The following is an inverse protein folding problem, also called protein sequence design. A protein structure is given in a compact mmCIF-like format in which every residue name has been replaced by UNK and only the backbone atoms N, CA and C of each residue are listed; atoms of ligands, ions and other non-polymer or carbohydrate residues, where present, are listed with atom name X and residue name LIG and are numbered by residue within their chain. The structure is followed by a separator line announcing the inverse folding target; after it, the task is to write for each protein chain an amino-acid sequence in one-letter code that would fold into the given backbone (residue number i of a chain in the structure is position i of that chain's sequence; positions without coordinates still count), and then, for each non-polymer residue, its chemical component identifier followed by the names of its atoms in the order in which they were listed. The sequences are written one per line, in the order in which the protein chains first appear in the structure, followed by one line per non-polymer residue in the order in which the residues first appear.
data_IF_476765060597
#
_entry.id   IF_476765060597
#
_cell.length_a   1.000
_cell.length_b   1.000
_cell.length_c   1.000
_cell.angle_alpha   90.00
_cell.angle_beta   90.00
_cell.angle_gamma   90.00
#
_symmetry.space_group_name_H-M   'P 1'
#
loop_
_entity.id
_entity.type
_entity.pdbx_description
1 polymer ?
#
# COMPACT_ATOMS: atom_id res chain seq x y z
N UNK A 1 -1.53 5.41 21.61
CA UNK A 1 -2.27 3.68 21.28
C UNK A 1 -2.93 4.07 20.09
N UNK A 2 -3.17 3.00 19.15
CA UNK A 2 -4.08 2.93 18.05
C UNK A 2 -5.24 1.60 18.57
N UNK A 3 -6.32 2.31 18.35
CA UNK A 3 -7.48 1.46 18.26
C UNK A 3 -7.72 0.22 17.46
N UNK A 4 -7.50 -0.89 17.79
CA UNK A 4 -7.68 -1.77 17.01
C UNK A 4 -9.07 -2.20 16.49
N UNK A 5 -9.84 -1.55 17.07
CA UNK A 5 -11.02 -1.75 16.56
C UNK A 5 -11.58 -0.58 15.84
N UNK A 6 -11.21 0.48 15.57
CA UNK A 6 -11.07 1.56 14.67
C UNK A 6 -11.80 1.12 13.19
N UNK A 7 -12.27 1.15 12.17
CA UNK A 7 -12.48 1.09 11.13
C UNK A 7 -11.25 1.57 9.94
N UNK A 8 -10.75 0.81 9.27
CA UNK A 8 -10.42 1.80 8.30
C UNK A 8 -11.02 2.08 6.84
N UNK A 9 -12.38 0.73 6.45
CA UNK A 9 -13.13 0.99 5.69
C UNK A 9 -14.53 -0.04 5.65
N UNK A 10 -15.55 0.31 4.62
CA UNK A 10 -16.24 -1.09 4.74
C UNK A 10 -16.85 -1.59 4.01
N UNK A 11 -16.40 -3.17 3.47
CA UNK A 11 -16.45 -4.09 2.34
C UNK A 11 -17.57 -4.46 2.23
N UNK A 12 -18.29 -4.66 0.56
CA UNK A 12 -19.23 -5.45 0.86
C UNK A 12 -20.58 -5.14 1.02
N UNK A 13 -21.66 -5.40 0.09
CA UNK A 13 -22.80 -5.29 0.46
C UNK A 13 -23.68 -4.79 1.94
N UNK A 14 -23.25 -5.90 2.54
CA UNK A 14 -23.50 -5.56 4.22
C UNK A 14 -22.87 -4.26 5.25
N UNK A 15 -21.52 -4.11 4.45
CA UNK A 15 -20.88 -2.53 4.66
C UNK A 15 -19.91 -3.61 6.33
N UNK A 16 -19.34 -4.96 5.94
CA UNK A 16 -18.53 -5.47 6.93
C UNK A 16 -17.21 -4.62 7.35
N UNK A 17 -16.73 -4.27 8.55
CA UNK A 17 -15.76 -3.37 8.55
C UNK A 17 -14.16 -4.20 8.56
N UNK A 18 -13.76 -3.54 8.16
CA UNK A 18 -12.16 -3.76 8.08
C UNK A 18 -11.43 -2.49 8.59
N UNK A 19 -10.65 -3.66 9.97
CA UNK A 19 -10.16 -3.03 11.37
C UNK A 19 -8.67 -2.80 11.08
N UNK A 20 -8.45 -1.71 12.01
CA UNK A 20 -7.24 -2.11 12.47
C UNK A 20 -6.60 -3.01 12.64
N UNK A 21 -7.25 -3.52 13.33
CA UNK A 21 -6.73 -5.01 13.87
C UNK A 21 -6.83 -6.03 12.27
N UNK A 22 -7.78 -6.06 11.17
CA UNK A 22 -7.82 -7.15 10.27
C UNK A 22 -6.40 -6.37 9.24
N UNK A 23 -5.64 -5.12 9.84
CA UNK A 23 -4.67 -4.99 8.67
C UNK A 23 -3.50 -4.84 8.88
N UNK A 24 -3.62 -5.46 10.22
CA UNK A 24 -2.07 -6.00 10.73
C UNK A 24 -2.03 -7.97 10.82
N UNK A 25 -2.88 -8.71 10.25
CA UNK A 25 -3.41 -9.73 10.68
C UNK A 25 -2.98 -10.49 8.77
N UNK A 26 -2.10 -9.56 8.12
CA UNK A 26 -1.88 -9.92 6.72
C UNK A 26 -3.11 -9.92 5.26
N UNK A 27 -3.11 -9.61 4.31
CA UNK A 27 -3.86 -9.50 3.17
C UNK A 27 -3.35 -9.81 1.77
N UNK A 28 -3.67 -11.42 1.41
CA UNK A 28 -4.12 -11.50 0.30
C UNK A 28 -4.85 -11.48 -0.61
N UNK A 29 -4.63 -10.86 -1.89
CA UNK A 29 -5.52 -10.82 -2.96
C UNK A 29 -5.34 -12.33 -4.13
N UNK A 30 -6.49 -12.85 -4.24
CA UNK A 30 -6.02 -14.16 -5.13
C UNK A 30 -6.87 -13.70 -6.60
N UNK A 31 -6.57 -14.18 -7.60
CA UNK A 31 -7.38 -14.15 -8.94
C UNK A 31 -6.16 -14.10 -10.11
N UNK A 32 -6.96 -14.62 -11.39
CA UNK A 32 -6.16 -14.96 -12.77
C UNK A 32 -5.34 -13.71 -13.46
N UNK A 33 -4.45 -14.22 -14.74
CA UNK A 33 -4.23 -12.69 -15.16
C UNK A 33 -5.27 -11.58 -15.67
N UNK A 34 -4.83 -10.17 -15.30
CA UNK A 34 -6.04 -9.42 -15.96
C UNK A 34 -7.41 -9.49 -15.34
N UNK A 35 -7.53 -9.90 -13.87
CA UNK A 35 -8.47 -10.06 -13.30
C UNK A 35 -8.72 -8.88 -12.33
N UNK A 36 -7.60 -8.05 -12.55
CA UNK A 36 -7.61 -6.53 -11.88
C UNK A 36 -7.28 -6.49 -10.44
N UNK A 37 -6.40 -7.13 -9.93
CA UNK A 37 -5.93 -7.12 -8.86
C UNK A 37 -5.22 -5.99 -8.31
N UNK A 38 -4.10 -5.74 -9.49
CA UNK A 38 -3.57 -4.47 -9.45
C UNK A 38 -4.20 -2.86 -9.26
N UNK A 39 -4.95 -3.17 -10.59
CA UNK A 39 -5.24 -1.69 -10.70
C UNK A 39 -7.13 -1.66 -9.72
N UNK A 40 -7.87 -2.92 -9.20
CA UNK A 40 -8.64 -2.57 -8.50
C UNK A 40 -8.25 -2.79 -6.86
N UNK A 41 -8.21 -4.44 -6.37
CA UNK A 41 -8.28 -4.50 -4.71
C UNK A 41 -6.80 -3.35 -4.44
N UNK A 42 -5.57 -3.73 -5.29
CA UNK A 42 -4.39 -3.66 -5.04
C UNK A 42 -4.58 -2.29 -4.71
N UNK A 43 -4.45 -1.21 -5.63
CA UNK A 43 -4.99 0.09 -5.78
C UNK A 43 -5.96 0.51 -4.68
N UNK A 44 -7.04 0.27 -4.18
CA UNK A 44 -8.01 0.83 -3.26
C UNK A 44 -7.28 -0.09 -1.64
N UNK A 45 -6.49 -0.85 -1.74
CA UNK A 45 -6.16 -1.50 -0.71
C UNK A 45 -4.87 -0.28 -0.26
N UNK A 46 -4.11 -0.06 -1.33
CA UNK A 46 -3.00 0.78 -0.98
C UNK A 46 -3.45 2.45 -0.93
N UNK A 47 -4.45 2.80 -1.74
CA UNK A 47 -4.85 4.49 -1.17
C UNK A 47 -5.55 4.87 0.38
N UNK A 48 -5.89 3.90 1.01
CA UNK A 48 -7.23 3.36 1.94
C UNK A 48 -5.89 3.38 2.96
N UNK A 49 -4.92 2.40 3.10
CA UNK A 49 -3.35 2.68 3.74
C UNK A 49 -2.89 3.84 3.87
N UNK A 50 -2.23 4.21 2.95
CA UNK A 50 -1.99 5.52 2.94
C UNK A 50 -2.82 6.76 3.40
N UNK A 51 -3.86 7.04 3.01
CA UNK A 51 -4.66 7.97 3.52
C UNK A 51 -4.77 7.71 5.25
N UNK A 52 -4.56 6.72 6.00
CA UNK A 52 -4.76 6.75 6.66
C UNK A 52 -3.44 6.45 7.62
N UNK A 53 -2.24 6.95 7.33
CA UNK A 53 -1.11 7.08 7.91
C UNK A 53 -0.01 6.09 7.67
N UNK A 54 -0.47 4.82 7.19
CA UNK A 54 0.32 3.45 7.07
C UNK A 54 1.81 4.12 6.15
N UNK A 55 2.32 3.45 6.66
CA UNK A 55 3.81 3.31 5.36
C UNK A 55 3.93 1.84 5.33
N UNK A 56 4.87 1.45 4.29
CA UNK A 56 5.59 0.24 3.96
C UNK A 56 5.99 0.40 3.23
N UNK A 57 6.95 -1.31 3.12
CA UNK A 57 7.53 -1.41 1.93
C UNK A 57 7.26 -2.14 0.32
N UNK A 58 7.42 -1.47 -0.56
CA UNK A 58 6.23 -2.11 -1.71
C UNK A 58 7.35 -2.46 -2.74
N UNK A 59 7.36 -4.12 -2.97
CA UNK A 59 8.83 -4.45 -4.15
C UNK A 59 7.67 -4.52 -5.49
N UNK A 60 8.09 -4.20 -6.33
CA UNK A 60 7.92 -3.84 -7.65
C UNK A 60 9.01 -5.04 -8.47
N UNK A 61 7.57 -4.94 -9.32
CA UNK A 61 8.78 -6.28 -10.54
C UNK A 61 8.53 -5.76 -12.24
N UNK A 62 7.39 -4.59 -11.97
CA UNK A 62 7.09 -4.23 -13.53
C UNK A 62 7.75 -2.29 -13.69
N UNK A 63 8.26 -2.33 -14.31
CA UNK A 63 8.50 -0.74 -14.48
C UNK A 63 7.67 0.21 -13.85
N UNK A 64 6.28 0.39 -14.44
CA UNK A 64 5.48 1.06 -14.36
C UNK A 64 4.73 1.21 -13.25
N UNK A 65 5.20 0.53 -12.36
CA UNK A 65 4.76 0.13 -10.81
C UNK A 65 5.05 1.33 -9.88
N UNK A 66 6.25 1.41 -9.99
CA UNK A 66 6.79 2.32 -10.00
C UNK A 66 6.02 4.14 -9.46
N UNK A 67 5.32 4.35 -10.81
CA UNK A 67 4.79 5.43 -11.17
C UNK A 67 3.99 5.27 -10.75
N UNK A 68 3.33 4.04 -10.43
CA UNK A 68 1.60 3.98 -9.79
C UNK A 68 1.43 4.58 -8.60
N UNK A 69 2.61 3.53 -7.79
CA UNK A 69 2.88 4.16 -6.64
C UNK A 69 2.97 5.61 -6.18
N UNK A 70 4.00 6.09 -7.05
CA UNK A 70 4.50 7.58 -6.60
C UNK A 70 2.74 8.70 -7.05
N UNK A 71 2.06 8.20 -7.88
CA UNK A 71 0.48 8.10 -7.84
C UNK A 71 0.09 8.35 -6.93
N UNK A 72 -0.14 7.40 -6.31
CA UNK A 72 -1.32 6.87 -4.51
C UNK A 72 -0.66 7.71 -3.97
N UNK A 73 1.12 8.33 -3.69
CA UNK A 73 1.14 8.49 -2.42
C UNK A 73 1.24 10.44 -2.81
N UNK A 74 0.79 10.94 -3.92
CA UNK A 74 0.60 12.05 -4.80
C UNK A 74 -1.05 11.95 -4.23
N UNK A 75 -1.57 11.33 -4.59
CA UNK A 75 -3.41 11.09 -4.07
C UNK A 75 -3.60 11.33 -2.79
N UNK A 76 -2.94 10.57 -2.09
CA UNK A 76 -2.85 10.77 -0.21
C UNK A 76 -2.22 11.26 -0.07
N UNK A 77 -1.99 12.70 -0.45
CA UNK A 77 -0.87 13.57 0.37
C UNK A 77 0.60 13.01 1.17
N UNK A 78 1.11 12.24 0.82
CA UNK A 78 2.54 11.66 0.89
C UNK A 78 3.42 11.53 0.30
N UNK A 79 3.56 12.42 -0.55
CA UNK A 79 4.88 12.13 -1.60
C UNK A 79 5.85 12.60 -0.99
N UNK A 80 5.57 13.71 -0.49
CA UNK A 80 6.99 13.79 0.90
C UNK A 80 7.78 12.46 1.94
N UNK A 81 6.94 11.45 1.79
CA UNK A 81 7.63 10.32 2.53
C UNK A 81 7.72 9.34 1.96
N UNK A 82 7.53 9.52 0.54
CA UNK A 82 8.21 8.40 -0.66
C UNK A 82 9.39 8.89 -0.70
N UNK A 83 10.19 7.34 -0.45
CA UNK A 83 11.52 6.89 -0.73
C UNK A 83 11.86 5.52 -1.41
N UNK A 84 12.56 6.43 -3.19
CA UNK A 84 13.01 5.28 -3.81
C UNK A 84 13.54 5.24 -4.61
N UNK A 85 14.31 3.31 -3.84
CA UNK A 85 15.35 2.61 -4.19
C UNK A 85 15.67 1.97 -5.29
N UNK A 86 16.27 2.71 -6.23
CA UNK A 86 16.04 1.85 -7.47
C UNK A 86 17.87 2.05 -8.04
N UNK A 87 17.88 1.00 -9.47
CA UNK A 87 19.59 1.25 -9.94
C UNK A 87 20.21 2.51 -10.39
N UNK A 88 21.09 3.27 -10.24
CA UNK A 88 21.65 4.52 -10.12
C UNK A 88 20.52 5.15 -9.62
N UNK A 89 19.68 5.27 -8.83
CA UNK A 89 19.05 6.26 -7.74
C UNK A 89 19.87 6.50 -6.27
N UNK A 90 19.76 7.85 -5.88
CA UNK A 90 19.96 8.61 -5.07
C UNK A 90 20.03 7.77 -3.61
N UNK A 91 18.62 7.24 -3.35
CA UNK A 91 18.47 6.51 -2.48
C UNK A 91 19.34 5.01 -2.14
N UNK A 92 19.98 4.05 -1.27
CA UNK A 92 20.31 3.03 -1.46
C UNK A 92 19.87 2.60 0.26
N UNK A 93 20.25 0.91 0.47
CA UNK A 93 20.09 0.64 1.88
C UNK A 93 21.53 -0.20 1.61
N UNK A 94 22.20 -0.07 2.58
CA UNK A 94 23.42 -0.35 2.76
C UNK A 94 23.03 -1.31 3.85
N UNK A 95 22.79 -2.62 3.73
CA UNK A 95 22.18 -3.88 5.12
C UNK A 95 23.66 -4.10 5.97
N UNK A 96 25.00 -3.74 5.91
CA UNK A 96 26.10 -3.66 7.04
C UNK A 96 25.86 -2.33 8.02
N UNK A 97 25.46 -1.36 7.91
CA UNK A 97 25.43 -0.46 8.68
C UNK A 97 24.23 -0.39 9.77
N UNK A 98 23.44 -1.40 9.61
CA UNK A 98 22.50 -1.55 10.51
C UNK A 98 22.46 -2.34 11.60
#
# INVERSE_FOLDING_TARGET
MFDLNEPIFHIGKQKEPWTIANSVQGLQIFGGIGSGKTSGSGRFFALKYLSKGYGGLVLTVKPDEKDEWVKYCKIANRESDLIIVEPNGRQYFNFLEY
#
